data_IF_232361361126
#
_entry.id   IF_232361361126
#
_cell.length_a   1.000
_cell.length_b   1.000
_cell.length_c   1.000
_cell.angle_alpha   90.00
_cell.angle_beta   90.00
_cell.angle_gamma   90.00
#
_symmetry.space_group_name_H-M   'P 1'
#
loop_
_entity.id
_entity.type
_entity.pdbx_description
1 polymer ?
#
# COMPACT_ATOMS: atom_id res chain seq x y z
N UNK A 1 16.86 14.91 -3.47
CA UNK A 1 16.32 14.90 -2.13
C UNK A 1 14.96 13.85 -2.48
N UNK A 2 14.69 13.06 -2.04
CA UNK A 2 14.07 12.05 -2.13
C UNK A 2 12.92 12.36 -1.50
N UNK A 3 12.12 13.34 -1.45
CA UNK A 3 10.45 13.38 -0.65
C UNK A 3 9.75 12.30 -1.43
N UNK A 4 9.99 11.45 0.15
CA UNK A 4 9.17 9.62 0.39
C UNK A 4 7.62 10.48 -0.54
N UNK A 5 6.70 10.63 -0.75
CA UNK A 5 5.18 10.83 -0.75
C UNK A 5 4.64 9.91 -0.09
N UNK A 6 4.49 9.96 1.22
CA UNK A 6 3.86 9.13 1.78
C UNK A 6 2.46 8.60 1.41
N UNK A 7 1.54 7.47 1.08
CA UNK A 7 0.53 7.00 0.99
C UNK A 7 -0.55 7.49 2.07
N UNK A 8 -1.11 8.90 1.84
CA UNK A 8 -2.24 8.77 2.62
C UNK A 8 -3.71 8.35 2.22
N UNK A 9 -4.91 8.53 3.08
CA UNK A 9 -6.32 7.57 2.49
C UNK A 9 -6.80 8.66 1.58
N UNK A 10 -6.01 10.01 1.43
CA UNK A 10 -6.56 11.52 0.39
C UNK A 10 -5.51 11.44 -0.31
N UNK A 11 -5.15 10.59 -0.91
CA UNK A 11 -3.73 10.67 -1.76
C UNK A 11 -4.86 9.71 -3.31
N UNK A 12 -4.10 9.82 -4.46
CA UNK A 12 -4.51 9.01 -5.29
C UNK A 12 -4.05 7.73 -5.15
N UNK A 13 -4.78 6.79 -5.21
CA UNK A 13 -4.34 5.48 -5.19
C UNK A 13 -4.29 4.65 -6.74
N UNK A 14 -3.16 4.12 -7.33
CA UNK A 14 -3.18 3.89 -8.55
C UNK A 14 -4.55 2.75 -8.75
N UNK A 15 -4.86 3.15 -10.04
CA UNK A 15 -6.34 2.26 -10.09
C UNK A 15 -5.58 0.97 -10.78
N UNK A 16 -4.88 1.04 -11.04
CA UNK A 16 -4.49 0.01 -12.21
C UNK A 16 -2.95 -0.98 -11.20
N UNK A 17 -3.39 -1.66 -10.47
CA UNK A 17 -2.36 -2.15 -9.68
C UNK A 17 -1.28 -3.30 -10.92
N UNK A 18 -2.10 -4.07 -11.70
CA UNK A 18 -0.99 -4.87 -13.00
C UNK A 18 -0.04 -4.08 -13.72
N UNK A 19 -0.64 -2.47 -13.92
CA UNK A 19 0.50 -1.96 -14.46
C UNK A 19 1.85 -1.40 -14.06
N UNK A 20 1.92 -1.73 -12.50
CA UNK A 20 3.17 -0.84 -12.17
C UNK A 20 3.98 -2.91 -11.70
N UNK A 21 5.16 -2.27 -11.92
CA UNK A 21 6.40 -2.86 -11.63
C UNK A 21 5.81 -3.79 -10.61
N UNK A 22 7.14 -4.63 -10.12
CA UNK A 22 7.25 -5.33 -8.59
C UNK A 22 7.63 -4.63 -7.66
N UNK A 23 8.70 -4.23 -8.12
CA UNK A 23 9.66 -2.63 -7.14
C UNK A 23 8.73 -1.25 -6.92
N UNK A 24 7.75 -0.85 -7.68
CA UNK A 24 6.60 -0.16 -7.44
C UNK A 24 5.88 -0.98 -6.75
N UNK A 25 5.13 -1.67 -6.48
CA UNK A 25 4.29 -2.92 -5.70
C UNK A 25 4.89 -2.91 -4.43
N UNK A 26 5.89 -3.09 -4.20
CA UNK A 26 6.61 -3.60 -2.99
C UNK A 26 6.95 -2.43 -1.93
N UNK A 27 7.13 -1.74 -3.10
CA UNK A 27 7.17 0.18 -2.33
C UNK A 27 5.91 0.77 -1.73
N UNK A 28 5.01 0.77 -2.92
CA UNK A 28 3.48 0.35 -2.33
C UNK A 28 2.82 0.05 -1.17
N UNK A 29 3.11 -1.03 -0.95
CA UNK A 29 3.04 -2.20 0.07
C UNK A 29 3.94 -1.39 1.67
N UNK A 30 5.44 -1.19 1.32
CA UNK A 30 5.89 -0.41 2.35
C UNK A 30 5.53 0.94 2.55
N UNK A 31 5.12 1.23 1.93
CA UNK A 31 4.13 2.89 2.04
C UNK A 31 2.74 2.78 2.76
N UNK A 32 1.96 1.98 2.52
CA UNK A 32 1.09 1.35 3.32
C UNK A 32 1.08 0.95 4.66
N UNK A 33 2.10 -0.14 4.61
CA UNK A 33 2.11 -0.85 6.06
C UNK A 33 2.80 1.01 6.95
N UNK A 34 4.01 1.59 6.45
CA UNK A 34 3.97 2.85 7.27
C UNK A 34 3.00 3.61 7.77
N UNK A 35 2.26 3.97 6.86
CA UNK A 35 0.76 4.62 6.97
C UNK A 35 -0.11 3.70 8.31
N UNK A 36 -0.63 2.56 7.61
CA UNK A 36 -1.15 1.57 8.49
C UNK A 36 -0.60 1.98 10.49
N UNK A 37 0.61 1.87 10.59
CA UNK A 37 1.15 1.89 11.74
C UNK A 37 1.46 3.43 12.18
N UNK A 38 1.30 4.47 11.27
CA UNK A 38 1.18 6.01 11.82
C UNK A 38 -0.25 6.12 12.03
N UNK A 39 -1.62 5.72 11.46
CA UNK A 39 -2.95 6.02 12.04
C UNK A 39 -3.13 5.05 12.58
N UNK A 40 -2.97 3.99 13.42
CA UNK A 40 -2.99 3.23 14.48
C UNK A 40 -2.18 3.92 15.62
N UNK A 41 -1.35 4.53 15.62
CA UNK A 41 -0.33 5.24 16.80
C UNK A 41 -1.32 6.92 16.88
N UNK A 42 -1.61 7.42 16.03
CA UNK A 42 -2.05 8.84 15.43
C UNK A 42 -3.80 8.90 16.65
N UNK A 43 -4.44 7.96 17.28
CA UNK A 43 -5.71 8.03 17.42
C UNK A 43 -6.28 6.48 18.20
N UNK A 44 -7.41 5.69 18.32
CA UNK A 44 -7.75 5.33 18.80
C UNK A 44 -7.26 3.83 18.46
N UNK A 45 -6.07 3.15 18.04
CA UNK A 45 -4.98 2.35 17.96
C UNK A 45 -6.07 1.55 16.17
N UNK A 46 -6.49 2.08 15.84
CA UNK A 46 -7.11 1.65 14.52
C UNK A 46 -6.77 2.48 13.36
N UNK A 47 -6.09 1.81 12.17
CA UNK A 47 -6.56 2.23 11.14
C UNK A 47 -7.02 2.75 10.27
N UNK A 48 -7.17 3.69 8.95
CA UNK A 48 -8.06 4.05 8.26
C UNK A 48 -8.86 2.82 7.89
N UNK A 49 -10.23 2.43 7.43
CA UNK A 49 -10.57 1.48 6.23
C UNK A 49 -9.72 1.51 5.25
N UNK A 50 -9.95 2.74 4.42
CA UNK A 50 -9.54 3.02 3.43
C UNK A 50 -7.81 2.64 2.92
N UNK A 51 -7.11 2.97 4.07
CA UNK A 51 -5.80 2.27 3.88
C UNK A 51 -5.64 0.69 3.51
N UNK A 52 -6.02 0.28 5.09
CA UNK A 52 -6.50 -1.31 5.00
C UNK A 52 -7.00 -2.12 3.68
N UNK A 53 -7.82 -1.64 3.03
CA UNK A 53 -8.12 -1.77 1.74
C UNK A 53 -7.43 -1.82 0.57
N UNK A 54 -6.59 -0.52 0.45
CA UNK A 54 -5.89 -0.58 -0.54
C UNK A 54 -4.09 -1.28 0.06
N UNK A 55 -4.29 -1.59 1.23
CA UNK A 55 -2.91 -2.91 1.51
C UNK A 55 -3.76 -3.80 1.45
N UNK A 56 -4.66 -4.51 1.50
CA UNK A 56 -5.17 -6.05 1.01
C UNK A 56 -5.15 -5.84 -0.55
N UNK A 57 -5.74 -4.95 -1.31
CA UNK A 57 -5.39 -4.67 -2.98
C UNK A 57 -3.87 -5.18 -3.43
N UNK A 58 -2.59 -4.39 -2.95
CA UNK A 58 -1.60 -4.46 -3.04
C UNK A 58 -0.58 -5.92 -2.51
N UNK A 59 -1.08 -6.30 -1.23
CA UNK A 59 -0.79 -7.93 -1.20
C UNK A 59 -1.76 -8.69 -1.90
N UNK A 60 -3.00 -8.81 -2.38
CA UNK A 60 -3.27 -9.55 -3.53
C UNK A 60 -2.79 -9.66 -4.42
N UNK A 61 -2.37 -7.80 -5.40
CA UNK A 61 -1.73 -8.33 -6.36
C UNK A 61 -0.26 -8.89 -6.35
N UNK A 62 0.37 -9.02 -5.17
CA UNK A 62 1.84 -9.56 -5.14
C UNK A 62 1.76 -10.93 -5.00
N UNK A 63 0.46 -11.27 -3.59
CA UNK A 63 0.21 -12.73 -4.33
C UNK A 63 0.30 -13.42 -5.28
N UNK A 64 -0.96 -13.02 -6.20
CA UNK A 64 -1.19 -13.43 -7.63
C UNK A 64 0.36 -13.26 -8.60
N UNK A 65 1.24 -12.56 -8.22
CA UNK A 65 2.73 -12.44 -9.43
C UNK A 65 3.01 -13.38 -8.67
N UNK A 66 3.36 -13.80 -7.55
CA UNK A 66 3.87 -15.12 -6.58
C UNK A 66 3.94 -16.34 -7.24
N UNK A 67 2.44 -16.45 -7.51
CA UNK A 67 1.95 -17.37 -7.73
C UNK A 67 2.49 -18.44 -9.46
N UNK A 68 2.49 -17.25 -10.26
CA UNK A 68 2.34 -17.30 -11.71
C UNK A 68 4.12 -17.10 -12.04
N UNK A 69 5.12 -17.16 -11.00
CA UNK A 69 6.31 -17.36 -11.13
C UNK A 69 7.00 -18.28 -10.85
N UNK A 70 6.15 -19.78 -10.35
CA UNK A 70 6.09 -20.62 -10.30
C UNK A 70 5.94 -21.83 -11.69
#
# INVERSE_FOLDING_TARGET
MSGKPYLSPKEAFPAHLETLSREELDLLAQQLQEEVFRECNAGAGEANPETLLRQSLVELELAARDSDGE
#
